data_IF_578199112448
#
_entry.id   IF_578199112448
#
_cell.length_a   1.000
_cell.length_b   1.000
_cell.length_c   1.000
_cell.angle_alpha   90.00
_cell.angle_beta   90.00
_cell.angle_gamma   90.00
#
_symmetry.space_group_name_H-M   'P 1'
#
loop_
_entity.id
_entity.type
_entity.pdbx_description
1 polymer ?
#
# COMPACT_ATOMS: atom_id res chain seq x y z
N UNK A 1 14.41 12.90 14.47
CA UNK A 1 14.16 11.58 14.26
C UNK A 1 13.47 10.84 12.75
N UNK A 2 14.11 10.32 12.51
CA UNK A 2 13.08 9.24 11.38
C UNK A 2 11.83 9.37 12.09
N UNK A 3 10.85 9.60 11.11
CA UNK A 3 9.52 9.08 11.60
C UNK A 3 9.17 7.74 11.14
N UNK A 4 8.80 6.98 11.93
CA UNK A 4 8.10 5.58 11.48
C UNK A 4 6.91 5.79 10.63
N UNK A 5 6.58 5.10 9.39
CA UNK A 5 5.58 4.99 8.46
C UNK A 5 4.83 4.14 7.93
N UNK A 6 4.03 4.18 8.03
CA UNK A 6 2.98 2.62 8.09
C UNK A 6 1.84 2.98 6.59
N UNK A 7 1.79 2.58 5.69
CA UNK A 7 0.90 2.60 4.45
C UNK A 7 0.24 1.33 5.19
N UNK A 8 -1.52 1.56 5.16
CA UNK A 8 -2.53 0.80 4.27
C UNK A 8 -2.59 1.00 3.07
N UNK A 9 -3.00 0.25 2.02
CA UNK A 9 -3.51 0.16 0.68
C UNK A 9 -4.48 -0.80 0.93
N UNK A 10 -5.62 -0.15 0.28
CA UNK A 10 -6.77 -1.23 0.04
C UNK A 10 -6.93 -0.87 -1.63
N UNK A 11 -7.26 -2.35 -2.31
CA UNK A 11 -7.27 -2.44 -3.41
C UNK A 11 -8.65 -2.80 -3.88
N UNK A 12 -9.78 -2.40 -4.77
CA UNK A 12 -10.84 -2.65 -5.20
C UNK A 12 -10.59 -3.61 -6.54
N UNK A 13 -10.87 -4.45 -6.68
CA UNK A 13 -10.96 -5.13 -8.13
C UNK A 13 -9.63 -5.45 -8.74
N UNK A 14 -8.76 -6.44 -7.63
CA UNK A 14 -7.67 -6.81 -7.62
C UNK A 14 -6.84 -7.11 -8.57
N UNK A 15 -7.88 -8.19 -9.77
CA UNK A 15 -7.58 -8.71 -11.40
C UNK A 15 -6.86 -7.36 -12.04
N UNK A 16 -7.31 -6.36 -12.04
CA UNK A 16 -7.33 -5.38 -13.13
C UNK A 16 -6.15 -4.78 -12.16
N UNK A 17 -6.16 -4.46 -11.33
CA UNK A 17 -5.39 -3.10 -10.76
C UNK A 17 -3.91 -3.66 -9.43
N UNK A 18 -3.77 -4.99 -9.88
CA UNK A 18 -2.30 -5.52 -9.16
C UNK A 18 -1.00 -4.88 -10.03
N UNK A 19 -1.36 -5.06 -11.06
CA UNK A 19 0.03 -4.69 -12.28
C UNK A 19 0.20 -3.30 -11.76
N UNK A 20 -0.19 -2.32 -11.63
CA UNK A 20 -0.05 -0.85 -11.84
C UNK A 20 0.40 -0.82 -10.25
N UNK A 21 -0.32 -1.57 -9.15
CA UNK A 21 0.23 -1.23 -7.82
C UNK A 21 1.56 -1.86 -7.62
N UNK A 22 2.03 -3.06 -8.53
CA UNK A 22 3.33 -4.08 -8.33
C UNK A 22 4.26 -3.00 -8.97
N UNK A 23 3.87 -1.89 -10.15
CA UNK A 23 4.92 -1.21 -10.89
C UNK A 23 5.44 -0.06 -9.60
N UNK A 24 4.38 0.44 -8.70
CA UNK A 24 4.70 1.42 -7.89
C UNK A 24 6.09 0.82 -6.77
N UNK A 25 5.37 -0.44 -6.47
CA UNK A 25 6.18 -1.35 -5.40
C UNK A 25 7.23 -1.36 -5.56
N UNK A 26 7.49 -2.10 -7.25
CA UNK A 26 8.91 -2.16 -7.34
C UNK A 26 9.66 -0.87 -7.46
N UNK A 27 9.25 0.28 -8.00
CA UNK A 27 9.68 1.82 -8.28
C UNK A 27 10.21 2.07 -6.83
N UNK A 28 9.53 1.80 -5.74
CA UNK A 28 9.89 2.38 -3.74
C UNK A 28 10.49 1.63 -3.11
N UNK A 29 11.00 0.22 -4.32
CA UNK A 29 10.86 -1.35 -3.43
C UNK A 29 12.56 -0.91 -2.32
N UNK A 30 13.39 0.18 -2.85
CA UNK A 30 14.13 0.49 -1.48
C UNK A 30 14.08 1.35 -0.12
N UNK A 31 12.88 1.16 -0.17
CA UNK A 31 12.01 2.48 0.98
C UNK A 31 11.37 1.17 2.20
N UNK A 32 10.76 0.46 1.22
CA UNK A 32 9.85 -0.70 2.00
C UNK A 32 10.53 -1.52 2.71
N UNK A 33 10.70 -1.42 3.78
CA UNK A 33 11.08 -2.04 4.78
C UNK A 33 10.16 -3.65 5.42
N UNK A 34 8.79 -3.64 4.96
CA UNK A 34 8.05 -4.59 5.03
C UNK A 34 7.16 -4.50 4.04
N UNK A 35 6.30 -6.03 3.61
CA UNK A 35 5.45 -5.76 3.07
C UNK A 35 4.59 -6.72 3.42
N UNK A 36 3.30 -6.57 3.92
CA UNK A 36 1.99 -7.48 4.03
C UNK A 36 1.06 -7.61 3.53
N UNK A 37 0.70 -8.39 2.64
CA UNK A 37 -0.43 -8.74 1.96
C UNK A 37 -1.43 -9.74 2.27
N UNK A 38 -2.85 -8.89 2.92
CA UNK A 38 -3.57 -9.17 3.38
C UNK A 38 -5.03 -10.18 2.73
N UNK A 39 -5.39 -10.81 2.82
CA UNK A 39 -6.34 -12.05 1.88
C UNK A 39 -7.80 -11.46 2.70
N UNK A 40 -8.67 -10.82 2.03
CA UNK A 40 -9.86 -10.63 2.51
C UNK A 40 -10.74 -11.66 2.04
N UNK A 41 -11.63 -12.12 2.95
CA UNK A 41 -12.49 -13.28 3.08
C UNK A 41 -13.69 -12.64 2.35
N UNK A 42 -14.64 -13.14 1.07
CA UNK A 42 -15.58 -12.56 0.74
C UNK A 42 -16.80 -13.23 1.33
N UNK A 43 -17.73 -12.72 0.59
CA UNK A 43 -19.36 -13.06 1.66
C UNK A 43 -19.19 -15.14 1.14
N UNK A 44 -19.52 -15.76 2.15
CA UNK A 44 -19.66 -17.42 1.21
C UNK A 44 -18.12 -17.93 1.49
N UNK A 45 -17.11 -17.57 1.60
CA UNK A 45 -15.57 -18.11 1.69
C UNK A 45 -15.24 -17.90 0.59
N UNK A 46 -15.80 -17.30 -0.73
CA UNK A 46 -14.71 -17.18 -2.14
C UNK A 46 -14.21 -15.74 -1.67
N UNK A 47 -12.97 -16.11 -2.19
CA UNK A 47 -11.90 -14.83 -2.29
C UNK A 47 -12.71 -13.48 -3.13
N UNK A 48 -12.38 -12.53 -2.01
CA UNK A 48 -13.08 -11.22 -2.42
C UNK A 48 -12.26 -10.67 -3.71
N UNK A 49 -13.05 -9.62 -4.38
CA UNK A 49 -12.35 -9.21 -5.10
C UNK A 49 -11.26 -8.39 -4.77
N UNK A 50 -11.34 -7.52 -3.42
CA UNK A 50 -10.60 -6.40 -2.77
C UNK A 50 -9.66 -7.19 -2.08
N UNK A 51 -8.43 -6.59 -2.20
CA UNK A 51 -7.21 -6.79 -1.11
C UNK A 51 -6.39 -5.47 -0.19
N UNK A 52 -6.18 -5.92 1.05
CA UNK A 52 -5.61 -5.13 1.62
C UNK A 52 -4.05 -5.33 1.57
N UNK A 53 -3.00 -4.08 1.59
CA UNK A 53 -1.92 -4.13 1.66
C UNK A 53 -1.22 -3.28 2.64
N UNK A 54 -0.37 -3.91 3.77
CA UNK A 54 0.18 -2.91 4.73
C UNK A 54 1.91 -3.06 4.16
N UNK A 55 1.98 -1.41 4.00
CA UNK A 55 3.72 -1.34 3.95
C UNK A 55 4.31 -0.53 5.25
N UNK A 56 5.22 -1.05 5.84
CA UNK A 56 6.59 -0.26 6.88
C UNK A 56 7.40 0.45 5.92
N UNK A 57 7.63 1.89 6.50
CA UNK A 57 8.84 2.71 5.36
C UNK A 57 9.73 2.78 5.87
N UNK A 58 10.92 2.69 6.04
CA UNK A 58 12.30 3.39 6.08
C UNK A 58 12.43 4.82 5.07
N UNK A 59 12.06 5.48 5.19
CA UNK A 59 11.81 6.52 3.91
C UNK A 59 11.81 7.93 5.22
N UNK A 60 12.24 9.32 4.10
CA UNK A 60 11.82 10.31 4.87
C UNK A 60 10.12 10.91 4.18
N UNK A 61 9.43 11.68 5.15
CA UNK A 61 8.49 11.86 4.64
C UNK A 61 7.78 12.71 3.11
N UNK A 62 9.19 12.91 2.66
CA UNK A 62 9.09 13.40 1.54
C UNK A 62 8.68 12.21 0.17
N UNK A 63 9.69 11.53 0.48
CA UNK A 63 9.76 9.68 -0.13
C UNK A 63 8.55 8.94 0.09
N UNK A 64 8.09 9.24 1.35
CA UNK A 64 6.41 8.57 1.33
C UNK A 64 5.20 8.97 1.04
N UNK A 65 5.31 10.48 0.79
CA UNK A 65 4.36 11.02 0.31
C UNK A 65 4.47 10.62 -0.88
N UNK A 66 5.51 11.13 -2.32
CA UNK A 66 6.03 10.40 -3.28
C UNK A 66 5.07 9.63 -3.70
N UNK A 67 5.16 8.14 -3.02
CA UNK A 67 4.74 6.77 -2.92
C UNK A 67 3.62 6.91 -2.76
N UNK A 68 2.88 7.42 -1.94
CA UNK A 68 0.98 7.48 -1.64
C UNK A 68 0.67 8.33 -2.65
N UNK A 69 1.09 9.44 -3.21
CA UNK A 69 0.64 10.04 -4.55
C UNK A 69 0.44 8.65 -5.61
N UNK A 70 1.45 8.30 -5.90
CA UNK A 70 1.48 7.55 -7.33
C UNK A 70 0.35 6.33 -7.12
N UNK A 71 0.01 5.48 -5.79
CA UNK A 71 -0.30 4.83 -4.91
C UNK A 71 -2.00 4.73 -5.67
N UNK A 72 -2.20 6.48 -4.55
CA UNK A 72 -3.39 7.25 -4.68
C UNK A 72 -3.92 7.49 -6.07
N UNK A 73 -3.01 7.86 -7.26
CA UNK A 73 -3.60 8.13 -8.92
C UNK A 73 -4.00 6.57 -9.43
N UNK A 74 -3.92 5.55 -8.87
CA UNK A 74 -4.85 4.05 -9.07
C UNK A 74 -5.53 4.43 -9.08
N UNK A 75 -6.62 4.10 -10.35
CA UNK A 75 -8.29 3.78 -9.86
C UNK A 75 -8.43 2.52 -9.01
N UNK A 76 -9.44 2.88 -7.78
CA UNK A 76 -9.79 1.61 -7.16
C UNK A 76 -8.56 1.67 -6.17
N UNK A 77 -7.72 2.21 -5.62
CA UNK A 77 -6.48 1.92 -4.58
C UNK A 77 -7.13 3.21 -3.64
N UNK A 78 -7.35 3.29 -2.53
CA UNK A 78 -7.32 4.20 -1.24
C UNK A 78 -6.15 3.42 -0.40
N UNK A 79 -5.31 4.80 -0.14
CA UNK A 79 -3.92 4.49 0.40
C UNK A 79 -4.28 5.52 2.26
N UNK A 80 -4.06 5.22 3.24
CA UNK A 80 -4.00 5.84 4.20
C UNK A 80 -2.35 5.52 4.71
N UNK A 81 -2.51 6.60 5.69
CA UNK A 81 -1.11 6.85 6.14
C UNK A 81 -1.02 7.18 7.91
N UNK A 82 -0.25 6.00 8.59
CA UNK A 82 0.00 6.42 9.94
C UNK A 82 1.43 6.45 10.33
N UNK A 83 1.35 7.45 11.00
CA UNK A 83 2.71 8.29 11.63
C UNK A 83 2.99 8.22 12.41
N UNK A 84 4.40 7.96 13.42
CA UNK A 84 4.71 7.78 14.48
C UNK A 84 5.74 8.89 14.74
N UNK A 85 5.32 9.76 15.74
CA UNK A 85 6.99 10.55 15.87
C UNK A 85 6.84 10.84 17.46
N UNK A 86 7.94 9.94 18.21
CA UNK A 86 9.02 9.87 18.82
C UNK A 86 10.21 10.44 18.61
#
# INVERSE_FOLDING_TARGET
>A
MAKHIILGVHITDRLEHALPVQQVLTEFGGIIKTRLGLHELGKGGASAKNGLLLLELAATEAKAKAMVAKLAAIKGIEVQQMVFAH
#
